data_IF_801926034212
#
_entry.id   IF_801926034212
#
_cell.length_a   1.000
_cell.length_b   1.000
_cell.length_c   1.000
_cell.angle_alpha   90.00
_cell.angle_beta   90.00
_cell.angle_gamma   90.00
#
_symmetry.space_group_name_H-M   'P 1'
#
loop_
_entity.id
_entity.type
_entity.pdbx_description
1 polymer ?
#
# COMPACT_ATOMS: atom_id res chain seq x y z
N UNK A 1 -0.58 -4.87 36.43
CA UNK A 1 0.57 -5.83 36.73
C UNK A 1 -0.10 -7.20 37.95
N UNK A 2 -0.23 -8.23 36.62
CA UNK A 2 -0.76 -9.93 37.30
C UNK A 2 0.21 -10.32 38.67
N UNK A 3 -0.06 -10.53 39.34
CA UNK A 3 1.12 -11.05 40.35
C UNK A 3 1.32 -11.97 40.24
N UNK A 4 2.82 -12.84 39.84
CA UNK A 4 3.27 -14.48 39.05
C UNK A 4 2.90 -15.32 40.11
N UNK A 5 2.86 -14.96 41.31
CA UNK A 5 1.87 -15.82 42.54
C UNK A 5 0.36 -16.30 42.31
N UNK A 6 -0.12 -15.41 41.55
CA UNK A 6 -1.96 -15.55 41.00
C UNK A 6 -2.12 -16.37 39.74
N UNK A 7 -0.55 -16.04 38.90
CA UNK A 7 -0.24 -17.17 37.84
C UNK A 7 -0.36 -18.04 38.24
N UNK A 8 0.87 -18.74 39.22
CA UNK A 8 0.53 -20.08 39.89
C UNK A 8 0.21 -20.86 40.23
N UNK A 9 -1.08 -20.06 41.38
CA UNK A 9 -2.00 -20.76 41.55
C UNK A 9 -3.14 -20.93 40.88
N UNK A 10 -3.45 -20.41 39.84
CA UNK A 10 -4.65 -20.85 38.61
C UNK A 10 -3.81 -21.87 37.89
N UNK A 11 -2.54 -22.49 37.90
CA UNK A 11 -1.58 -23.39 37.06
C UNK A 11 -1.64 -24.47 38.30
N UNK A 12 -1.72 -24.59 39.71
CA UNK A 12 -1.95 -25.62 40.63
C UNK A 12 -3.12 -25.88 41.13
N UNK A 13 -4.42 -25.27 40.66
CA UNK A 13 -5.97 -25.17 40.78
C UNK A 13 -6.46 -26.15 39.75
N UNK A 14 -5.38 -25.66 38.45
CA UNK A 14 -6.50 -26.39 37.13
C UNK A 14 -5.55 -27.98 37.20
N UNK A 15 -4.42 -27.91 37.47
CA UNK A 15 -3.68 -29.39 37.67
C UNK A 15 -3.82 -30.25 38.42
N UNK A 16 -4.67 -30.08 39.72
CA UNK A 16 -5.38 -30.71 40.80
C UNK A 16 -6.97 -31.04 40.22
N UNK A 17 -7.30 -30.38 39.46
CA UNK A 17 -8.42 -30.44 38.94
C UNK A 17 -8.46 -31.94 37.57
N UNK A 18 -7.76 -31.49 36.84
CA UNK A 18 -7.08 -32.68 36.08
C UNK A 18 -6.71 -33.83 36.14
N UNK A 19 -5.77 -33.87 37.67
CA UNK A 19 -5.60 -35.42 38.36
C UNK A 19 -6.70 -36.41 39.09
N UNK A 20 -8.07 -35.90 38.68
CA UNK A 20 -8.64 -36.52 39.50
C UNK A 20 -9.58 -37.12 38.31
N UNK A 21 -9.05 -37.29 37.40
CA UNK A 21 -9.41 -38.21 36.16
C UNK A 21 -8.62 -39.19 35.28
N UNK A 22 -8.37 -40.25 36.12
CA UNK A 22 -7.36 -40.78 35.43
C UNK A 22 -7.70 -42.39 35.94
N UNK A 23 -8.33 -43.43 34.75
CA UNK A 23 -8.41 -44.72 35.11
C UNK A 23 -6.94 -45.50 34.79
N UNK A 24 -6.73 -46.33 35.54
CA UNK A 24 -5.28 -46.76 35.96
C UNK A 24 -4.90 -47.76 34.38
N UNK A 25 -4.86 -47.21 33.06
CA UNK A 25 -4.65 -48.00 32.13
C UNK A 25 -4.46 -47.58 30.63
N UNK A 26 -4.35 -46.23 30.38
CA UNK A 26 -4.35 -45.45 28.98
C UNK A 26 -3.07 -44.55 29.59
N UNK A 27 -2.12 -44.64 28.81
CA UNK A 27 -1.07 -43.39 28.58
C UNK A 27 -1.48 -42.02 28.29
N UNK A 28 -2.76 -41.66 27.42
CA UNK A 28 -2.79 -41.00 26.60
C UNK A 28 -4.01 -40.02 26.94
N UNK A 29 -4.06 -39.84 28.21
CA UNK A 29 -5.36 -39.00 29.04
C UNK A 29 -5.00 -37.64 29.30
N UNK A 30 -3.57 -37.55 29.23
CA UNK A 30 -2.94 -36.23 29.89
C UNK A 30 -2.64 -35.17 28.62
N UNK A 31 -2.39 -35.26 27.06
CA UNK A 31 -1.67 -34.75 26.39
C UNK A 31 -2.95 -34.22 25.48
N UNK A 32 -4.23 -35.18 25.29
CA UNK A 32 -5.34 -34.05 24.49
C UNK A 32 -5.95 -33.30 25.71
N UNK A 33 -6.23 -33.05 26.77
CA UNK A 33 -6.58 -32.29 27.88
C UNK A 33 -5.71 -30.99 28.05
N UNK A 34 -4.68 -31.50 27.98
CA UNK A 34 -3.24 -30.69 27.90
C UNK A 34 -3.61 -29.36 27.05
N UNK A 35 -3.34 -30.23 25.70
CA UNK A 35 -3.59 -29.87 23.94
C UNK A 35 -4.61 -29.04 24.38
N UNK A 36 -5.95 -28.92 24.61
CA UNK A 36 -6.89 -28.34 25.19
C UNK A 36 -6.95 -27.65 26.09
N UNK A 37 -6.29 -27.46 26.72
CA UNK A 37 -5.58 -26.21 27.95
C UNK A 37 -5.04 -25.37 27.28
N UNK A 38 -3.93 -25.55 26.73
CA UNK A 38 -3.20 -24.64 25.83
C UNK A 38 -3.54 -24.07 25.17
N UNK A 39 -4.83 -24.65 24.04
CA UNK A 39 -5.19 -23.74 22.74
C UNK A 39 -6.62 -22.75 23.47
N UNK A 40 -6.75 -22.86 24.50
CA UNK A 40 -8.15 -22.31 25.45
C UNK A 40 -7.06 -21.07 26.37
N UNK A 41 -6.20 -21.05 27.15
CA UNK A 41 -5.38 -20.20 27.76
C UNK A 41 -4.03 -19.70 27.08
N UNK A 42 -4.19 -19.73 25.84
CA UNK A 42 -3.21 -18.86 25.26
C UNK A 42 -4.52 -17.94 23.79
N UNK A 43 -4.41 -16.60 24.66
CA UNK A 43 -5.59 -16.04 23.84
C UNK A 43 -4.79 -16.33 22.36
N UNK A 44 -5.47 -16.44 21.40
CA UNK A 44 -5.10 -16.46 20.20
C UNK A 44 -3.58 -16.13 19.66
N UNK A 45 -2.42 -16.75 19.56
CA UNK A 45 -1.54 -16.57 18.69
C UNK A 45 -2.18 -16.77 17.12
N UNK A 46 -2.77 -15.53 16.85
CA UNK A 46 -3.43 -15.53 15.86
C UNK A 46 -2.34 -14.98 15.15
N UNK A 47 -1.48 -15.84 14.37
CA UNK A 47 -0.88 -15.66 12.82
C UNK A 47 -2.24 -15.77 12.02
N UNK A 48 -2.87 -13.89 11.96
CA UNK A 48 -4.00 -13.45 11.50
C UNK A 48 -2.58 -12.36 10.27
N UNK A 49 -3.03 -13.06 9.18
CA UNK A 49 -3.49 -12.15 7.96
C UNK A 49 -2.86 -10.58 7.74
N UNK A 50 -1.56 -10.69 7.86
CA UNK A 50 -0.94 -9.44 7.51
C UNK A 50 -0.67 -9.11 5.79
N UNK A 51 -0.76 -9.98 4.88
CA UNK A 51 -1.57 -9.86 3.71
C UNK A 51 -3.25 -9.41 3.25
N UNK A 52 -3.98 -10.01 4.08
CA UNK A 52 -5.24 -9.85 3.64
C UNK A 52 -5.71 -8.01 4.37
N UNK A 53 -5.18 -7.68 5.62
CA UNK A 53 -4.71 -6.37 5.77
C UNK A 53 -4.34 -5.21 5.46
N UNK A 54 -3.11 -5.73 4.53
CA UNK A 54 -2.41 -4.76 3.96
C UNK A 54 -2.95 -4.59 2.54
N UNK A 55 -3.77 -5.47 1.83
CA UNK A 55 -4.79 -5.43 0.42
C UNK A 55 -5.92 -4.68 0.80
N UNK A 56 -6.65 -4.43 1.96
CA UNK A 56 -7.62 -3.59 2.29
C UNK A 56 -6.88 -1.65 2.94
N UNK A 57 -5.72 -1.44 2.54
CA UNK A 57 -5.23 -0.23 2.44
C UNK A 57 -4.12 -0.03 1.11
N UNK A 58 -5.05 -0.09 -0.04
CA UNK A 58 -3.95 0.06 -1.45
C UNK A 58 -3.10 1.13 -1.46
N UNK A 59 -2.39 0.74 -1.97
CA UNK A 59 -0.58 1.72 -1.71
C UNK A 59 -0.04 1.01 -3.22
N UNK A 60 0.13 2.01 -3.69
CA UNK A 60 1.33 2.47 -4.61
C UNK A 60 2.77 2.81 -4.72
N UNK A 61 3.65 2.55 -4.87
CA UNK A 61 4.47 3.43 -5.60
C UNK A 61 5.55 2.78 -6.92
N UNK A 62 5.36 3.91 -7.88
CA UNK A 62 5.98 3.52 -9.43
C UNK A 62 7.00 4.70 -9.49
N UNK A 63 7.79 4.44 -10.65
CA UNK A 63 9.01 5.42 -11.02
C UNK A 63 9.39 5.18 -12.05
N UNK A 64 9.76 6.31 -13.23
CA UNK A 64 9.94 5.72 -14.53
C UNK A 64 11.62 5.57 -14.27
N UNK A 65 12.03 4.64 -15.35
CA UNK A 65 13.28 3.90 -15.69
C UNK A 65 13.76 4.69 -16.88
N UNK A 66 13.30 5.01 -17.55
CA UNK A 66 13.61 5.73 -18.98
C UNK A 66 13.01 6.95 -19.15
N UNK A 67 13.88 7.93 -19.66
CA UNK A 67 12.99 9.11 -19.82
C UNK A 67 11.81 8.86 -21.14
N UNK A 68 10.94 9.45 -20.87
CA UNK A 68 9.87 9.47 -21.55
C UNK A 68 9.71 10.85 -22.32
N UNK A 69 9.25 10.64 -23.62
CA UNK A 69 9.09 12.12 -24.26
C UNK A 69 7.50 12.47 -24.16
N UNK A 70 6.62 13.36 -23.45
CA UNK A 70 5.47 13.53 -24.07
C UNK A 70 4.93 14.46 -25.53
N UNK A 71 4.77 13.73 -26.47
CA UNK A 71 4.77 14.01 -27.91
C UNK A 71 3.26 15.04 -28.15
N UNK A 72 2.43 14.95 -26.85
CA UNK A 72 1.11 15.87 -27.40
C UNK A 72 0.20 15.26 -26.00
N UNK A 73 -0.91 16.87 -25.57
CA UNK A 73 -1.88 16.85 -24.61
C UNK A 73 -2.33 15.21 -24.05
N UNK A 74 -2.87 14.09 -25.02
CA UNK A 74 -3.31 13.21 -24.76
C UNK A 74 -2.16 12.06 -24.21
N UNK A 75 -0.89 12.21 -24.01
CA UNK A 75 0.41 11.05 -23.35
C UNK A 75 0.55 11.33 -22.10
N UNK A 76 -0.17 9.62 -21.20
CA UNK A 76 0.07 9.77 -20.32
C UNK A 76 1.39 9.56 -19.44
N UNK A 77 2.06 9.40 -18.38
CA UNK A 77 3.17 9.55 -17.82
C UNK A 77 3.21 7.63 -17.54
N UNK A 78 3.99 6.85 -17.81
CA UNK A 78 3.80 5.63 -17.58
C UNK A 78 5.20 5.47 -16.71
N UNK A 79 4.82 5.34 -15.43
CA UNK A 79 5.79 5.03 -14.40
C UNK A 79 5.90 3.22 -14.33
N UNK A 80 6.74 3.21 -15.34
CA UNK A 80 6.98 1.73 -15.57
C UNK A 80 8.02 0.83 -14.51
N UNK A 81 8.17 1.11 -13.61
CA UNK A 81 8.66 0.64 -12.28
C UNK A 81 8.24 0.59 -11.12
N UNK A 82 6.94 -0.47 -10.84
CA UNK A 82 6.58 -0.52 -9.61
C UNK A 82 7.20 -1.41 -8.97
N UNK A 83 7.40 -0.53 -8.11
CA UNK A 83 8.01 -1.03 -6.60
C UNK A 83 7.28 -1.03 -5.40
N UNK A 84 6.01 -0.55 -5.36
CA UNK A 84 5.20 -1.09 -4.57
C UNK A 84 3.38 -1.56 -5.05
N UNK A 85 2.77 -2.21 -5.55
CA UNK A 85 1.52 -2.19 -5.43
C UNK A 85 0.59 -3.41 -5.36
N UNK A 86 0.21 -3.03 -3.82
CA UNK A 86 -0.55 -3.39 -2.58
C UNK A 86 -2.42 -2.93 -2.94
N UNK A 87 -2.70 -3.91 -2.85
CA UNK A 87 -4.56 -4.00 -3.38
C UNK A 87 -4.79 -3.74 -5.22
N UNK A 88 -3.34 -3.47 -6.03
CA UNK A 88 -3.22 -4.10 -7.23
C UNK A 88 -3.85 -2.39 -8.10
N UNK A 89 -4.07 -2.06 -7.52
CA UNK A 89 -4.75 -0.44 -7.97
C UNK A 89 -3.95 0.29 -9.35
N UNK A 90 -2.75 0.09 -9.20
CA UNK A 90 -1.91 0.61 -10.27
C UNK A 90 -1.67 -0.40 -11.33
N UNK A 91 -1.73 0.35 -12.78
CA UNK A 91 -0.85 -0.34 -13.84
C UNK A 91 0.15 -0.10 -14.81
N UNK A 92 1.23 -0.31 -14.64
CA UNK A 92 2.56 -0.10 -14.73
C UNK A 92 2.35 0.52 -16.53
N UNK A 93 1.89 -0.41 -17.12
CA UNK A 93 2.04 -0.16 -18.69
C UNK A 93 1.19 0.52 -19.47
N UNK A 94 0.22 1.18 -18.25
CA UNK A 94 -0.52 2.38 -18.72
C UNK A 94 -0.46 3.88 -17.86
N UNK A 95 0.51 3.73 -17.06
CA UNK A 95 0.41 4.70 -15.96
C UNK A 95 -0.75 5.02 -14.54
N UNK A 96 -1.78 4.47 -15.01
CA UNK A 96 -3.21 4.52 -14.07
C UNK A 96 -3.47 4.13 -13.31
N UNK A 97 -3.92 4.86 -11.86
CA UNK A 97 -4.16 3.87 -10.81
C UNK A 97 -5.97 4.18 -11.21
N UNK A 98 -6.37 2.72 -10.89
CA UNK A 98 -7.99 2.77 -10.83
C UNK A 98 -7.88 2.29 -9.40
N UNK A 99 -8.89 3.36 -8.03
CA UNK A 99 -9.05 2.85 -7.19
C UNK A 99 -9.97 1.57 -6.62
N UNK A 100 -9.55 0.53 -6.14
CA UNK A 100 -9.57 -0.35 -5.73
C UNK A 100 -11.27 -0.77 -5.08
N UNK A 101 -11.49 0.62 -3.98
CA UNK A 101 -13.03 0.62 -3.24
C UNK A 101 -13.06 2.12 -3.05
N UNK A 102 -14.00 2.48 -2.11
CA UNK A 102 -14.36 3.92 -1.95
C UNK A 102 -13.00 4.24 -0.68
N UNK A 103 -12.94 5.74 -0.74
CA UNK A 103 -12.24 6.21 0.52
C UNK A 103 -11.24 7.99 -0.11
N UNK A 104 -10.83 8.34 0.63
CA UNK A 104 -10.00 9.57 0.45
C UNK A 104 -8.35 9.23 0.10
N UNK A 105 -8.03 8.76 -0.69
CA UNK A 105 -6.54 9.06 -1.14
C UNK A 105 -5.47 9.81 -1.02
N UNK A 106 -4.33 9.64 -0.54
CA UNK A 106 -3.20 10.57 -0.90
C UNK A 106 -2.59 10.13 -2.39
N UNK A 107 -1.85 11.10 -3.09
CA UNK A 107 -1.35 11.24 -4.33
C UNK A 107 -0.46 12.04 -4.12
N UNK A 108 1.20 11.31 -4.37
CA UNK A 108 2.22 12.20 -4.34
C UNK A 108 3.16 11.89 -5.74
N UNK A 109 3.19 13.00 -6.32
CA UNK A 109 4.00 13.01 -8.18
C UNK A 109 4.86 13.68 -8.26
N UNK A 110 6.25 13.60 -8.39
CA UNK A 110 7.26 14.18 -8.89
C UNK A 110 7.48 14.32 -10.46
N UNK A 111 8.06 15.22 -10.92
CA UNK A 111 8.50 15.17 -12.42
C UNK A 111 9.78 16.02 -12.48
N UNK A 112 10.81 15.44 -12.41
CA UNK A 112 11.65 15.89 -13.11
C UNK A 112 11.95 16.47 -14.54
N UNK A 113 12.13 17.22 -14.72
CA UNK A 113 12.46 17.79 -15.99
C UNK A 113 13.88 16.76 -17.05
N UNK A 114 14.08 16.80 -17.97
CA UNK A 114 15.16 16.19 -18.65
C UNK A 114 16.07 17.57 -18.73
N UNK A 115 17.23 17.53 -19.09
CA UNK A 115 18.45 18.42 -18.61
C UNK A 115 18.04 19.78 -19.66
N UNK A 116 17.75 21.08 -19.27
CA UNK A 116 17.67 22.16 -20.04
C UNK A 116 16.04 22.09 -20.62
N UNK A 117 15.75 21.13 -20.09
CA UNK A 117 13.94 20.92 -20.73
C UNK A 117 12.71 21.20 -19.95
N UNK A 118 11.76 22.02 -19.52
CA UNK A 118 10.66 22.19 -18.88
C UNK A 118 9.70 20.95 -18.73
N UNK A 119 8.72 20.67 -18.24
CA UNK A 119 7.59 19.90 -18.39
C UNK A 119 6.53 20.15 -17.71
N UNK A 120 5.67 20.43 -18.40
CA UNK A 120 4.03 20.91 -18.06
C UNK A 120 2.95 19.72 -17.42
N UNK A 121 2.95 19.23 -16.67
CA UNK A 121 1.97 17.93 -16.28
C UNK A 121 0.80 18.36 -15.31
N UNK A 122 -0.60 17.54 -15.55
CA UNK A 122 -1.23 17.07 -14.82
C UNK A 122 -1.86 15.89 -14.04
N UNK A 123 -2.10 16.00 -12.85
CA UNK A 123 -2.80 14.93 -12.60
C UNK A 123 -4.02 15.19 -12.96
N UNK A 124 -5.00 13.67 -13.18
CA UNK A 124 -6.56 13.57 -13.45
C UNK A 124 -6.90 12.62 -12.88
N UNK A 125 -8.35 13.16 -12.43
CA UNK A 125 -9.27 12.35 -12.07
C UNK A 125 -10.28 12.02 -13.15
N UNK A 126 -10.84 11.04 -13.27
CA UNK A 126 -11.42 10.35 -14.22
C UNK A 126 -11.63 11.04 -15.93
N UNK A 127 -10.48 12.21 -16.36
CA UNK A 127 -10.12 12.78 -17.45
C UNK A 127 -10.70 13.83 -17.42
N UNK A 128 -11.07 14.40 -16.09
CA UNK A 128 -11.20 15.45 -15.48
C UNK A 128 -9.85 16.23 -15.03
N UNK A 129 -9.31 17.21 -15.14
CA UNK A 129 -8.48 18.04 -14.49
C UNK A 129 -8.41 18.37 -13.18
N UNK A 130 -7.63 17.52 -12.60
CA UNK A 130 -7.68 17.83 -11.25
C UNK A 130 -6.91 18.72 -10.25
N UNK A 131 -5.64 18.32 -10.47
CA UNK A 131 -4.58 19.56 -9.90
C UNK A 131 -3.43 19.66 -11.30
N UNK A 132 -2.56 20.63 -11.57
CA UNK A 132 -1.53 20.66 -12.20
C UNK A 132 0.50 21.07 -11.61
N UNK A 133 1.41 20.60 -12.46
CA UNK A 133 2.54 20.93 -12.33
C UNK A 133 3.24 21.26 -13.43
N UNK A 134 4.35 21.87 -13.02
CA UNK A 134 4.93 22.87 -13.90
C UNK A 134 6.94 22.83 -13.14
N UNK A 135 7.40 21.40 -14.02
CA UNK A 135 8.79 21.50 -13.94
C UNK A 135 9.61 22.37 -14.65
N UNK A 136 10.59 23.65 -14.21
CA UNK A 136 10.90 24.37 -14.71
C UNK A 136 12.18 24.09 -15.49
N UNK A 137 12.17 24.66 -16.46
CA UNK A 137 13.66 25.17 -17.64
C UNK A 137 14.78 25.00 -16.54
N UNK A 138 15.73 24.12 -16.19
CA UNK A 138 17.02 23.86 -15.54
C UNK A 138 17.30 23.24 -16.31
N UNK A 139 18.50 22.97 -15.07
CA UNK A 139 19.50 21.78 -15.37
C UNK A 139 18.92 20.58 -13.77
N UNK A 140 17.88 20.07 -14.57
CA UNK A 140 16.79 18.69 -14.36
C UNK A 140 16.11 19.08 -13.23
N UNK A 141 15.46 19.95 -13.48
CA UNK A 141 14.89 21.09 -12.77
C UNK A 141 13.37 19.88 -12.36
N UNK A 142 12.62 20.11 -11.09
CA UNK A 142 11.85 19.09 -10.69
C UNK A 142 10.52 19.54 -9.41
N UNK A 143 9.49 19.13 -9.78
CA UNK A 143 8.68 19.67 -9.18
C UNK A 143 7.64 18.66 -8.71
N UNK A 144 7.26 18.86 -7.71
CA UNK A 144 6.39 17.40 -7.09
C UNK A 144 4.70 18.26 -6.38
N UNK A 145 3.70 17.25 -7.03
CA UNK A 145 2.23 17.87 -6.47
C UNK A 145 1.90 16.61 -5.80
N UNK A 146 1.21 17.38 -4.67
CA UNK A 146 0.72 16.06 -3.43
C UNK A 146 -0.96 16.64 -3.57
N UNK A 147 -2.22 15.53 -3.42
CA UNK A 147 -3.37 15.79 -3.95
C UNK A 147 -3.85 14.50 -3.05
N UNK A 148 -4.54 15.29 -1.86
CA UNK A 148 -5.78 14.33 -1.21
C UNK A 148 -7.36 14.20 -2.99
N UNK A 149 -8.06 13.28 -2.87
CA UNK A 149 -8.82 12.82 -3.72
C UNK A 149 -9.83 11.78 -3.04
N UNK A 150 -10.70 12.10 -3.33
CA UNK A 150 -12.26 11.38 -2.74
C UNK A 150 -12.29 10.51 -4.26
N UNK A 151 -11.97 9.05 -3.76
CA UNK A 151 -12.25 8.30 -5.36
C UNK A 151 -13.60 7.25 -4.99
N UNK A 152 -14.20 6.72 -5.76
CA UNK A 152 -15.06 5.80 -5.86
C UNK A 152 -14.14 4.45 -6.35
N UNK A 153 -14.70 3.37 -5.84
CA UNK A 153 -14.32 1.83 -6.63
C UNK A 153 -14.18 1.98 -8.23
N UNK A 154 -13.61 1.80 -8.78
CA UNK A 154 -13.32 2.29 -10.45
C UNK A 154 -13.23 3.41 -10.74
N UNK A 155 -12.96 4.47 -10.15
CA UNK A 155 -12.31 6.13 -10.68
C UNK A 155 -10.99 5.95 -10.92
N UNK A 156 -10.35 6.56 -12.05
CA UNK A 156 -9.09 6.34 -12.60
C UNK A 156 -8.06 7.70 -12.05
N UNK A 157 -6.88 7.87 -11.58
CA UNK A 157 -6.13 8.83 -11.19
C UNK A 157 -4.59 8.49 -11.93
N UNK A 158 -4.17 9.50 -12.98
CA UNK A 158 -2.94 9.05 -13.40
C UNK A 158 -2.56 10.53 -13.93
N UNK A 159 -0.99 10.94 -14.43
CA UNK A 159 -0.48 11.89 -14.60
C UNK A 159 -0.49 11.89 -16.24
N UNK A 160 -0.59 13.20 -16.97
CA UNK A 160 -0.78 13.29 -18.19
C UNK A 160 -0.10 14.62 -18.36
N UNK A 161 0.54 14.91 -19.79
CA UNK A 161 0.82 16.00 -20.22
C UNK A 161 0.00 17.16 -20.38
N UNK A 162 0.20 18.83 -20.38
CA UNK A 162 -0.75 19.44 -20.12
C UNK A 162 -0.90 20.22 -21.65
N UNK A 163 0.53 19.99 -22.58
CA UNK A 163 0.70 21.22 -23.15
C UNK A 163 0.76 20.23 -24.82
N UNK A 164 0.67 20.62 -25.84
CA UNK A 164 1.27 20.47 -27.04
C UNK A 164 2.57 20.32 -27.58
N UNK A 165 3.49 20.99 -27.49
CA UNK A 165 4.81 20.77 -27.68
C UNK A 165 5.79 19.47 -27.05
N UNK A 166 6.17 19.03 -27.67
CA UNK A 166 6.82 18.26 -27.28
C UNK A 166 8.00 17.98 -26.04
N UNK A 167 7.83 18.12 -24.69
CA UNK A 167 8.61 17.45 -23.38
C UNK A 167 8.87 16.58 -23.24
N UNK A 168 10.32 16.28 -22.26
CA UNK A 168 10.56 14.71 -22.38
C UNK A 168 10.82 14.88 -20.07
N UNK A 169 10.47 13.95 -19.91
CA UNK A 169 10.07 13.61 -18.46
C UNK A 169 11.68 12.72 -18.50
N UNK A 170 12.39 13.27 -17.16
CA UNK A 170 13.69 12.60 -16.54
C UNK A 170 13.04 11.35 -16.26
N UNK A 171 14.09 9.73 -16.94
CA UNK A 171 13.65 8.81 -16.27
C UNK A 171 14.69 8.82 -14.98
N UNK A 172 15.39 7.53 -14.95
CA UNK A 172 16.68 6.64 -14.07
C UNK A 172 16.13 7.39 -12.70
N UNK A 173 14.62 6.78 -12.18
CA UNK A 173 14.16 6.67 -11.12
C UNK A 173 13.81 8.19 -10.31
N UNK A 174 13.93 9.13 -11.37
CA UNK A 174 14.24 10.63 -10.29
C UNK A 174 12.78 11.18 -10.68
N UNK A 175 11.96 10.57 -11.66
CA UNK A 175 10.36 10.54 -11.91
C UNK A 175 9.72 9.65 -10.73
N UNK A 176 8.68 9.98 -10.06
CA UNK A 176 8.00 9.42 -9.18
C UNK A 176 6.24 9.41 -8.97
N UNK A 177 5.50 8.52 -8.90
CA UNK A 177 4.12 8.66 -8.64
C UNK A 177 3.76 7.50 -7.61
N UNK A 178 3.24 8.24 -6.85
CA UNK A 178 2.55 7.23 -5.42
C UNK A 178 1.39 7.43 -4.94
N UNK A 179 1.09 6.69 -4.40
CA UNK A 179 -0.69 6.81 -3.79
C UNK A 179 -0.59 5.94 -2.40
N UNK A 180 -1.90 6.21 -1.61
CA UNK A 180 -2.37 5.70 -0.71
C UNK A 180 -3.60 5.82 -0.20
N UNK A 181 -4.72 4.43 0.70
CA UNK A 181 -5.73 5.48 1.12
C UNK A 181 -5.32 5.65 2.65
N UNK A 182 -5.82 6.65 2.64
CA UNK A 182 -6.02 7.54 3.82
C UNK A 182 -6.90 7.04 5.19
N UNK A 183 -8.38 7.39 4.38
CA UNK A 183 -9.72 6.79 5.00
C UNK A 183 -10.43 6.76 4.22
N UNK A 184 -11.70 5.67 4.87
CA UNK A 184 -12.75 5.24 3.90
C UNK A 184 -13.96 6.30 4.59
#
# INVERSE_FOLDING_TARGET
MFSTTLVLLLLFVNVGKALTSCNPGKTTCVTEDLLHMIMRAVPTFKDSNSKTDLERRPTFFASLKTSQTLSSIRVIVKFDDAKINIGGGYDSTTGIFTAPRNGIYIFSCVIMANSGGDVHFQLNKNDQLYTVGYATKSNYGAQTVNSLVDLRKGDKVYIKHRIGSSQTVHGFHCSTFSGYLLSK
#
